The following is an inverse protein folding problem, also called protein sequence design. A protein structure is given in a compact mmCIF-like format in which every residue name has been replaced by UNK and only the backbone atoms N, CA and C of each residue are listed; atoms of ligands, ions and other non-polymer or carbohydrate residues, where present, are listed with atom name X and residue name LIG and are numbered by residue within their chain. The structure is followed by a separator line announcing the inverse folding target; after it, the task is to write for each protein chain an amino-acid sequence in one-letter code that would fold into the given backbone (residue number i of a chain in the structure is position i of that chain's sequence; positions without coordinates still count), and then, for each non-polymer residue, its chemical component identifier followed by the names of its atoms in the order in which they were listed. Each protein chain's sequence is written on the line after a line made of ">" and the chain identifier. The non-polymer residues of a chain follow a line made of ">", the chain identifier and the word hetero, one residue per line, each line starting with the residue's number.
data_IF_005213459689
#
_entry.id   IF_005213459689
#
_cell.length_a   1.000
_cell.length_b   1.000
_cell.length_c   1.000
_cell.angle_alpha   90.00
_cell.angle_beta   90.00
_cell.angle_gamma   90.00
#
_symmetry.space_group_name_H-M   'P 1'
#
loop_
_entity.id
_entity.type
_entity.pdbx_description
1 polymer ?
#
# COMPACT_ATOMS: atom_id res chain seq x y z
N UNK A 1 -10.36 12.58 -18.33
CA UNK A 1 -10.22 12.21 -20.04
C UNK A 1 -9.06 12.58 -20.51
N UNK A 2 -7.63 11.90 -20.48
CA UNK A 2 -6.56 12.21 -21.15
C UNK A 2 -6.19 10.96 -21.74
N UNK A 3 -6.01 11.29 -23.55
CA UNK A 3 -6.12 9.91 -24.06
C UNK A 3 -4.47 9.74 -24.02
N UNK A 4 -4.33 8.22 -24.52
CA UNK A 4 -2.27 8.01 -24.92
C UNK A 4 -2.37 8.56 -26.07
N UNK A 5 -1.60 9.45 -26.44
CA UNK A 5 -1.40 10.36 -28.25
C UNK A 5 -0.64 9.14 -28.27
N UNK A 6 -0.97 8.31 -29.06
CA UNK A 6 0.26 7.76 -29.97
C UNK A 6 0.22 7.87 -31.07
N UNK A 7 1.76 8.81 -31.26
CA UNK A 7 2.40 9.33 -32.50
C UNK A 7 3.59 8.57 -32.37
N UNK A 8 3.89 7.78 -33.10
CA UNK A 8 5.10 7.21 -33.77
C UNK A 8 5.55 5.91 -32.99
N UNK A 9 4.78 4.84 -32.38
CA UNK A 9 5.32 3.69 -32.26
C UNK A 9 5.70 3.74 -30.29
N UNK A 10 5.81 4.73 -29.95
CA UNK A 10 6.28 4.86 -28.26
C UNK A 10 5.14 5.17 -27.79
N UNK A 11 5.15 4.87 -26.93
CA UNK A 11 4.12 4.85 -25.39
C UNK A 11 4.60 6.12 -24.54
N UNK A 12 3.90 7.45 -24.73
CA UNK A 12 4.28 8.32 -23.62
C UNK A 12 3.16 8.30 -23.02
N UNK A 13 3.83 7.91 -21.54
CA UNK A 13 3.10 8.33 -19.78
C UNK A 13 3.07 9.97 -20.08
N UNK A 14 2.00 10.80 -19.51
CA UNK A 14 2.36 11.86 -18.77
C UNK A 14 3.25 11.33 -17.42
N UNK A 15 4.22 11.37 -17.49
CA UNK A 15 5.17 11.67 -16.41
C UNK A 15 4.70 12.75 -15.75
N UNK A 16 4.29 12.91 -14.70
CA UNK A 16 4.03 13.60 -14.22
C UNK A 16 5.06 14.36 -13.14
N UNK A 17 6.19 13.65 -13.02
CA UNK A 17 7.38 13.85 -12.23
C UNK A 17 8.40 12.91 -12.03
N UNK A 18 9.72 13.27 -12.19
CA UNK A 18 10.82 12.41 -11.99
C UNK A 18 11.01 11.69 -10.61
N UNK A 19 9.82 10.79 -10.25
CA UNK A 19 10.20 9.69 -8.76
C UNK A 19 9.90 8.70 -9.75
N UNK A 20 11.10 8.45 -10.78
CA UNK A 20 11.37 7.04 -11.44
C UNK A 20 11.57 5.70 -10.43
N UNK A 21 11.41 6.10 -8.94
CA UNK A 21 11.16 5.07 -8.35
C UNK A 21 9.78 4.54 -8.58
N UNK A 22 8.56 5.05 -8.60
CA UNK A 22 7.05 5.16 -8.32
C UNK A 22 6.75 4.36 -9.92
N UNK A 23 7.06 5.28 -10.98
CA UNK A 23 6.56 4.42 -12.76
C UNK A 23 7.61 3.81 -12.76
N UNK A 24 8.97 3.18 -12.32
CA UNK A 24 9.66 2.06 -11.94
C UNK A 24 8.91 0.45 -11.69
N UNK A 25 8.41 1.07 -10.40
CA UNK A 25 7.90 0.26 -9.58
C UNK A 25 6.44 -0.27 -10.51
N UNK A 26 5.62 0.78 -11.34
CA UNK A 26 4.48 0.83 -12.18
C UNK A 26 4.82 -0.11 -13.12
N UNK A 27 5.54 0.22 -14.24
CA UNK A 27 6.37 -1.28 -15.07
C UNK A 27 6.65 -2.42 -14.56
N UNK A 28 7.47 -2.37 -13.24
CA UNK A 28 7.63 -3.94 -13.01
C UNK A 28 6.36 -4.63 -12.54
N UNK A 29 5.45 -3.79 -12.09
CA UNK A 29 4.09 -4.44 -11.61
C UNK A 29 3.10 -4.44 -12.95
N UNK A 30 3.63 -3.44 -14.05
CA UNK A 30 3.03 -4.00 -15.44
C UNK A 30 3.29 -5.27 -15.82
N UNK A 31 4.90 -6.09 -15.84
CA UNK A 31 5.21 -6.89 -16.63
C UNK A 31 4.51 -8.42 -15.75
N UNK A 32 4.50 -8.04 -14.71
CA UNK A 32 3.90 -9.10 -13.96
C UNK A 32 2.20 -9.47 -14.29
N UNK A 33 1.58 -8.07 -14.39
CA UNK A 33 -0.23 -8.31 -14.94
C UNK A 33 0.28 -8.93 -16.85
N UNK A 34 1.57 -8.49 -17.40
CA UNK A 34 1.38 -9.32 -18.96
C UNK A 34 1.61 -10.69 -18.77
N UNK A 35 1.96 -11.47 -17.90
CA UNK A 35 2.61 -12.61 -17.36
C UNK A 35 0.64 -13.39 -16.91
N UNK A 36 0.29 -12.25 -16.41
CA UNK A 36 -1.17 -12.90 -16.00
C UNK A 36 -2.29 -12.57 -17.06
N UNK A 37 -1.69 -11.62 -17.79
CA UNK A 37 -2.47 -12.01 -19.30
C UNK A 37 -2.53 -13.27 -20.23
N UNK A 38 -0.96 -13.64 -20.39
CA UNK A 38 -0.83 -15.08 -20.76
C UNK A 38 -1.47 -16.08 -20.44
N UNK A 39 -1.41 -16.08 -19.09
CA UNK A 39 -1.41 -17.55 -18.54
C UNK A 39 -1.71 -16.86 -16.63
N UNK A 40 -3.57 -17.07 -16.80
CA UNK A 40 -4.51 -16.28 -15.98
C UNK A 40 -4.21 -17.68 -14.48
N UNK A 41 -3.74 -17.32 -13.32
CA UNK A 41 -3.75 -18.03 -12.47
C UNK A 41 -4.87 -18.11 -11.57
N UNK A 42 -5.23 -18.84 -10.87
CA UNK A 42 -6.65 -19.26 -9.93
C UNK A 42 -6.92 -18.36 -9.12
N UNK A 43 -5.59 -17.50 -8.86
CA UNK A 43 -5.63 -16.81 -7.22
C UNK A 43 -4.40 -15.73 -7.49
N UNK A 44 -5.17 -14.13 -7.48
CA UNK A 44 -3.99 -12.97 -7.19
C UNK A 44 -3.81 -12.77 -5.82
N UNK A 45 -3.08 -11.98 -5.58
CA UNK A 45 -2.75 -11.57 -4.45
C UNK A 45 -2.02 -9.76 -4.38
N UNK A 46 -2.55 -8.84 -4.46
CA UNK A 46 -2.36 -7.51 -4.16
C UNK A 46 -1.91 -7.48 -2.99
N UNK A 47 -0.22 -7.33 -2.41
CA UNK A 47 -0.16 -6.59 -1.48
C UNK A 47 0.26 -5.19 -1.55
N UNK A 48 -1.41 -4.95 -0.65
CA UNK A 48 -1.40 -2.97 -1.00
C UNK A 48 -0.16 -2.62 0.22
N UNK A 49 0.69 -2.10 0.27
CA UNK A 49 1.34 -1.35 1.57
C UNK A 49 2.60 -0.18 1.28
N UNK A 50 2.60 0.02 2.32
CA UNK A 50 4.08 1.11 2.34
C UNK A 50 5.09 0.57 2.50
N UNK A 51 6.09 1.11 3.79
CA UNK A 51 7.45 0.58 3.74
C UNK A 51 7.21 -1.04 5.20
N UNK A 52 6.22 -1.39 5.65
CA UNK A 52 6.17 -2.36 6.44
C UNK A 52 6.06 -3.69 5.82
N UNK A 53 5.02 -3.49 4.39
CA UNK A 53 4.82 -4.77 3.66
C UNK A 53 6.27 -5.02 2.94
N UNK A 54 6.65 -3.76 2.44
CA UNK A 54 8.08 -3.68 1.52
C UNK A 54 9.01 -4.32 1.90
N UNK A 55 9.11 -4.43 3.58
CA UNK A 55 10.61 -4.92 3.93
C UNK A 55 10.00 -6.03 4.61
N UNK A 56 9.21 -6.32 5.40
CA UNK A 56 8.42 -7.47 5.98
C UNK A 56 7.87 -8.59 5.08
N UNK A 57 7.51 -8.44 3.88
CA UNK A 57 6.86 -9.55 3.40
C UNK A 57 7.70 -10.01 1.95
N UNK A 58 8.42 -11.51 2.23
CA UNK A 58 9.69 -11.83 0.82
C UNK A 58 8.03 -12.34 -0.13
N UNK A 59 7.46 -11.58 -0.88
CA UNK A 59 6.56 -11.99 -1.68
C UNK A 59 6.61 -13.31 -2.39
N UNK A 60 8.12 -13.45 -2.82
CA UNK A 60 8.17 -14.58 -3.80
C UNK A 60 8.57 -15.81 -3.26
N UNK A 61 8.82 -15.31 -1.96
CA UNK A 61 8.93 -16.79 -1.08
C UNK A 61 7.62 -17.06 -0.56
N UNK A 62 6.42 -16.36 -0.60
CA UNK A 62 5.17 -16.61 0.12
C UNK A 62 4.20 -17.01 -1.50
N UNK A 63 4.83 -16.63 -2.78
CA UNK A 63 4.14 -17.29 -3.95
C UNK A 63 4.58 -18.35 -4.53
N UNK A 64 5.45 -19.03 -3.95
CA UNK A 64 6.21 -20.10 -3.72
C UNK A 64 5.78 -20.96 -3.16
N UNK A 65 5.58 -21.02 -1.81
CA UNK A 65 5.09 -21.45 -0.68
C UNK A 65 3.75 -22.07 -0.64
N UNK A 66 2.64 -21.05 -1.09
CA UNK A 66 1.39 -20.80 -1.78
C UNK A 66 1.62 -21.61 -3.01
N UNK A 67 2.14 -22.06 -3.59
CA UNK A 67 2.45 -22.94 -5.14
C UNK A 67 2.60 -24.01 -4.29
N UNK A 68 3.50 -24.41 -3.58
CA UNK A 68 3.55 -26.13 -2.95
C UNK A 68 2.27 -26.58 -2.33
N UNK A 69 0.88 -25.67 -2.24
CA UNK A 69 -0.58 -26.35 -1.48
C UNK A 69 -1.19 -26.93 -2.98
N UNK A 70 -0.40 -26.43 -4.04
CA UNK A 70 -1.29 -27.33 -4.97
C UNK A 70 -2.13 -26.34 -6.03
N UNK A 71 -2.15 -24.73 -5.29
CA UNK A 71 -2.62 -23.59 -5.86
C UNK A 71 -1.83 -22.63 -6.88
N UNK A 72 -2.56 -21.99 -8.19
CA UNK A 72 -1.93 -21.25 -9.22
C UNK A 72 -2.22 -19.66 -8.37
N UNK A 73 -1.56 -19.37 -7.93
CA UNK A 73 -1.34 -18.48 -6.76
C UNK A 73 -0.01 -17.12 -7.49
N UNK A 74 -0.41 -15.86 -8.09
CA UNK A 74 0.52 -14.91 -7.72
C UNK A 74 -0.12 -13.87 -7.26
N UNK A 75 1.64 -13.38 -6.77
CA UNK A 75 1.84 -11.92 -5.92
C UNK A 75 1.57 -10.73 -6.59
N UNK A 76 1.06 -9.92 -6.32
CA UNK A 76 1.67 -8.32 -7.00
C UNK A 76 1.74 -7.68 -6.01
N UNK A 77 2.57 -7.26 -5.79
CA UNK A 77 3.51 -6.63 -4.49
C UNK A 77 3.46 -5.20 -5.21
N UNK A 78 2.55 -4.48 -4.57
CA UNK A 78 1.94 -3.06 -4.57
C UNK A 78 2.73 -2.10 -3.38
N UNK A 79 3.73 -2.31 -3.06
CA UNK A 79 4.70 -1.97 -2.13
C UNK A 79 5.29 -0.42 -2.00
N UNK A 80 4.59 0.69 -1.55
CA UNK A 80 5.38 1.84 -2.04
C UNK A 80 5.79 2.53 -0.66
N UNK A 81 7.76 2.12 -0.67
CA UNK A 81 8.13 2.86 1.04
C UNK A 81 7.81 4.41 1.02
N UNK A 82 7.11 4.85 2.11
CA UNK A 82 7.12 6.22 2.21
C UNK A 82 5.83 6.86 0.97
N UNK A 83 5.43 6.19 0.76
CA UNK A 83 4.00 6.50 0.11
C UNK A 83 2.97 6.89 1.16
N UNK A 84 1.95 7.56 0.77
CA UNK A 84 0.75 7.91 1.71
C UNK A 84 0.00 6.99 1.03
N UNK A 85 -2.00 6.62 1.83
CA UNK A 85 -2.71 5.91 0.95
C UNK A 85 -2.99 6.55 -0.72
N UNK A 86 -2.88 8.17 -0.77
CA UNK A 86 -3.25 8.57 -2.18
C UNK A 86 -2.05 8.30 -3.21
N UNK A 87 -0.91 8.33 -2.98
CA UNK A 87 0.23 7.93 -3.45
C UNK A 87 0.19 7.03 -4.24
N UNK A 88 -0.14 5.56 -3.05
CA UNK A 88 -0.29 4.42 -3.54
C UNK A 88 -1.95 4.51 -4.47
N UNK A 89 -2.74 4.67 -4.57
CA UNK A 89 -3.79 4.85 -5.15
C UNK A 89 -3.31 5.26 -6.46
N UNK A 90 -2.30 6.36 -6.58
CA UNK A 90 -2.11 7.05 -8.20
C UNK A 90 -1.24 6.01 -8.91
N UNK A 91 -0.50 5.19 -8.04
CA UNK A 91 0.20 4.08 -8.05
C UNK A 91 -0.49 3.40 -9.28
N UNK A 92 -1.96 2.69 -8.48
CA UNK A 92 -3.05 1.81 -9.32
C UNK A 92 -3.26 2.77 -10.16
N UNK A 93 -3.67 3.96 -10.50
CA UNK A 93 -3.89 4.76 -11.65
C UNK A 93 -2.54 3.96 -12.65
N UNK A 94 -1.41 4.18 -12.53
CA UNK A 94 -0.09 4.31 -13.75
C UNK A 94 -0.08 2.69 -13.70
N UNK A 95 -0.20 1.75 -12.90
CA UNK A 95 -0.04 0.61 -13.14
C UNK A 95 -1.53 0.56 -14.64
N UNK A 96 -2.58 0.58 -14.29
CA UNK A 96 -3.65 0.61 -14.74
C UNK A 96 -3.71 1.19 -16.56
N UNK A 97 -2.74 2.14 -16.18
CA UNK A 97 -2.51 2.85 -17.43
C UNK A 97 -1.43 1.95 -18.54
N UNK A 98 -0.50 1.89 -17.93
CA UNK A 98 0.69 0.97 -18.12
C UNK A 98 0.47 -0.09 -19.19
N UNK A 99 -0.49 -0.92 -18.47
CA UNK A 99 -0.97 -2.41 -18.32
C UNK A 99 -2.02 -2.30 -19.89
N UNK A 100 -2.63 -1.27 -20.03
CA UNK A 100 -3.61 -0.77 -20.55
C UNK A 100 -4.59 -2.10 -21.07
N UNK A 101 -5.05 -2.70 -22.08
CA UNK A 101 -6.05 -3.80 -22.01
C UNK A 101 -5.76 -5.13 -21.34
N UNK A 102 -4.22 -4.67 -20.98
CA UNK A 102 -3.72 -6.38 -20.22
C UNK A 102 -4.54 -6.28 -18.68
N UNK A 103 -4.42 -5.55 -18.05
CA UNK A 103 -5.09 -4.68 -16.61
C UNK A 103 -6.90 -5.32 -16.86
N UNK A 104 -7.56 -5.73 -18.08
CA UNK A 104 -8.58 -6.61 -18.00
C UNK A 104 -8.16 -8.00 -17.92
N UNK A 105 -7.56 -8.66 -17.86
CA UNK A 105 -6.90 -10.12 -17.50
C UNK A 105 -7.38 -10.35 -16.00
N UNK A 106 -7.17 -9.50 -15.06
CA UNK A 106 -7.65 -9.79 -13.84
C UNK A 106 -9.32 -10.22 -13.81
N UNK A 107 -10.13 -9.40 -14.64
CA UNK A 107 -10.91 -10.07 -14.83
C UNK A 107 -11.17 -11.56 -15.22
N UNK A 108 -10.47 -12.41 -15.46
CA UNK A 108 -10.56 -13.93 -15.51
C UNK A 108 -9.68 -14.52 -14.51
N UNK A 109 -9.76 -13.98 -13.50
CA UNK A 109 -9.10 -14.32 -12.47
C UNK A 109 -10.12 -14.84 -11.76
N UNK A 110 -10.28 -16.19 -10.94
CA UNK A 110 -11.52 -16.77 -10.09
C UNK A 110 -11.26 -15.64 -8.56
N UNK A 111 -10.21 -15.69 -8.58
CA UNK A 111 -10.10 -15.36 -6.41
C UNK A 111 -9.21 -14.00 -7.10
N UNK A 112 -9.35 -12.55 -6.32
CA UNK A 112 -8.69 -11.60 -6.66
C UNK A 112 -8.14 -11.16 -5.01
N UNK A 113 -7.45 -11.08 -4.73
CA UNK A 113 -7.64 -10.24 -3.51
C UNK A 113 -6.29 -9.00 -2.84
N UNK A 114 -7.20 -8.37 -2.17
CA UNK A 114 -6.05 -6.73 -1.88
C UNK A 114 -6.17 -7.23 -0.56
N UNK A 115 -4.57 -7.80 -0.21
CA UNK A 115 -4.36 -7.68 0.99
C UNK A 115 -3.61 -6.33 1.46
N UNK A 116 -4.58 -5.46 2.37
CA UNK A 116 -4.09 -3.86 2.61
C UNK A 116 -3.25 -3.57 3.84
N UNK A 117 -2.10 -2.95 3.52
CA UNK A 117 -1.47 -2.95 4.96
C UNK A 117 -2.33 -1.68 6.01
N UNK A 118 -2.24 -2.33 7.28
CA UNK A 118 -3.36 -1.65 8.14
C UNK A 118 -1.36 -1.27 8.99
N UNK A 119 -1.95 -0.16 9.70
CA UNK A 119 -0.51 0.64 10.19
C UNK A 119 -1.48 2.09 11.44
N UNK A 120 -1.38 2.05 12.35
CA UNK A 120 -1.98 3.19 13.14
C UNK A 120 -1.54 4.99 12.72
N UNK A 121 -0.16 4.77 12.76
CA UNK A 121 0.69 5.96 12.45
C UNK A 121 -0.35 6.25 11.21
N UNK A 122 -0.30 5.38 9.73
CA UNK A 122 -0.70 5.93 8.81
C UNK A 122 -2.19 5.91 8.46
N UNK A 123 -2.86 5.17 8.72
CA UNK A 123 -4.58 5.15 8.64
C UNK A 123 -5.56 6.48 9.50
N UNK A 124 -4.35 6.93 10.41
CA UNK A 124 -5.27 7.93 11.40
C UNK A 124 -4.52 9.13 10.47
N UNK A 125 -3.81 9.37 8.97
CA UNK A 125 -3.06 10.54 8.44
C UNK A 125 -3.45 10.11 7.03
N UNK A 126 -4.56 10.37 6.61
CA UNK A 126 -5.49 9.63 5.18
C UNK A 126 -3.58 10.45 4.58
N UNK A 127 -3.04 11.57 4.29
CA UNK A 127 -2.28 12.45 3.39
C UNK A 127 -1.21 12.38 4.40
N UNK A 128 0.00 11.25 5.44
CA UNK A 128 0.59 11.31 5.80
C UNK A 128 2.00 11.46 5.31
N UNK A 129 2.80 12.77 5.46
CA UNK A 129 3.93 13.19 4.72
C UNK A 129 3.50 14.37 3.85
N UNK A 130 2.56 14.67 3.62
CA UNK A 130 2.28 15.64 2.42
C UNK A 130 2.66 17.31 3.36
N UNK A 131 2.97 17.48 4.25
CA UNK A 131 3.07 19.09 5.20
C UNK A 131 4.54 19.06 4.26
N UNK A 132 5.78 18.06 4.59
CA UNK A 132 7.05 17.55 4.21
C UNK A 132 7.16 17.83 2.45
N UNK A 133 6.03 17.78 1.79
CA UNK A 133 5.98 17.47 0.53
C UNK A 133 5.03 18.34 -0.34
N UNK A 134 4.90 19.42 0.19
CA UNK A 134 4.18 20.80 -0.27
C UNK A 134 5.00 21.01 -1.00
N UNK A 135 4.17 21.12 -2.42
CA UNK A 135 4.22 22.08 -3.71
C UNK A 135 5.39 21.51 -4.21
N UNK A 136 5.66 20.08 -3.64
CA UNK A 136 6.89 18.79 -4.41
C UNK A 136 6.40 18.55 -5.96
N UNK A 137 7.33 18.11 -6.66
CA UNK A 137 6.93 17.30 -7.90
C UNK A 137 6.46 16.28 -7.04
N UNK A 138 6.69 15.79 -6.01
CA UNK A 138 6.71 14.52 -5.76
C UNK A 138 4.51 14.68 -5.26
N UNK A 139 4.11 15.90 -4.47
CA UNK A 139 2.97 15.63 -4.07
C UNK A 139 1.88 16.35 -5.19
N UNK A 140 2.67 17.07 -6.35
CA UNK A 140 2.04 17.25 -7.63
C UNK A 140 1.52 16.11 -8.72
N UNK A 141 2.44 15.48 -7.89
CA UNK A 141 2.73 14.04 -8.88
C UNK A 141 1.36 13.29 -9.19
N UNK A 142 0.93 12.95 -7.65
CA UNK A 142 0.52 12.22 -7.33
C UNK A 142 -1.51 12.84 -7.18
N UNK A 143 -1.37 13.64 -6.62
CA UNK A 143 -2.53 14.89 -6.57
C UNK A 143 -3.66 14.96 -7.84
N UNK A 144 -3.76 13.96 -8.90
CA UNK A 144 -4.93 13.98 -9.73
C UNK A 144 -6.17 15.14 -8.98
N UNK A 145 -6.72 15.34 -9.87
CA UNK A 145 -8.48 15.79 -9.41
C UNK A 145 -8.89 15.17 -8.96
N UNK A 146 -9.25 13.75 -9.13
CA UNK A 146 -10.00 12.60 -8.75
C UNK A 146 -9.50 12.14 -7.47
N UNK A 147 -7.53 12.39 -7.31
CA UNK A 147 -7.27 11.83 -6.36
C UNK A 147 -7.53 12.57 -4.98
N UNK A 148 -7.46 13.88 -5.33
CA UNK A 148 -7.11 15.47 -4.49
C UNK A 148 -8.52 15.35 -3.87
N UNK A 149 -9.85 15.05 -4.61
CA UNK A 149 -10.56 15.32 -4.15
C UNK A 149 -11.36 14.32 -3.10
N UNK A 150 -11.02 12.84 -3.27
CA UNK A 150 -11.13 12.29 -2.16
C UNK A 150 -9.71 11.87 -0.89
N UNK A 151 -8.81 13.26 -1.19
CA UNK A 151 -7.89 13.11 -0.66
C UNK A 151 -8.57 14.72 0.98
N UNK A 152 -9.04 15.39 0.38
CA UNK A 152 -9.58 16.91 0.82
C UNK A 152 -10.62 15.60 1.60
N UNK A 153 -11.88 15.55 1.09
CA UNK A 153 -12.93 14.33 1.76
C UNK A 153 -12.61 13.77 2.87
N UNK A 154 -11.65 12.91 3.04
CA UNK A 154 -10.89 12.78 3.93
C UNK A 154 -10.33 12.72 4.65
N UNK A 155 -9.53 14.37 4.82
CA UNK A 155 -9.31 15.35 5.64
C UNK A 155 -10.62 16.31 6.26
N UNK A 156 -11.69 16.65 6.01
CA UNK A 156 -12.68 17.28 6.26
C UNK A 156 -13.65 15.95 7.27
N UNK A 157 -13.43 14.53 7.03
CA UNK A 157 -14.34 13.68 7.89
C UNK A 157 -13.31 13.58 8.85
N UNK A 158 -11.85 13.59 8.93
CA UNK A 158 -11.05 13.60 9.98
C UNK A 158 -10.86 15.03 11.17
N UNK A 159 -11.47 15.68 10.60
CA UNK A 159 -11.47 16.94 11.08
C UNK A 159 -12.71 17.29 12.22
N UNK A 160 -13.79 16.58 11.96
CA UNK A 160 -14.54 16.29 12.98
C UNK A 160 -14.30 15.63 14.09
N UNK A 161 -13.25 15.07 13.98
CA UNK A 161 -12.73 14.38 14.83
C UNK A 161 -11.32 14.61 15.52
N UNK A 162 -11.45 15.79 16.45
CA UNK A 162 -10.02 16.33 16.69
C UNK A 162 -9.14 15.95 17.69
N UNK A 163 -8.77 15.03 17.55
CA UNK A 163 -8.71 13.83 18.70
C UNK A 163 -6.98 13.51 17.54
N UNK A 164 -7.15 13.09 16.09
CA UNK A 164 -6.24 12.17 15.49
C UNK A 164 -5.10 12.93 14.84
N UNK A 165 -4.85 14.66 14.86
CA UNK A 165 -4.00 15.16 13.87
C UNK A 165 -3.18 16.08 14.62
N UNK A 166 -1.76 15.46 14.46
CA UNK A 166 -0.28 15.26 15.36
C UNK A 166 0.09 16.56 14.50
N UNK A 167 -0.36 17.51 13.44
CA UNK A 167 0.29 18.47 12.83
C UNK A 167 0.36 19.55 12.41
N UNK A 168 1.32 20.52 12.32
CA UNK A 168 1.19 22.22 12.52
C UNK A 168 -0.04 22.78 11.87
N UNK A 169 -0.65 22.41 11.03
CA UNK A 169 -1.59 22.72 10.44
C UNK A 169 -3.19 22.08 10.50
N UNK A 170 -4.22 22.92 10.52
CA UNK A 170 -5.54 22.17 10.74
C UNK A 170 -5.80 21.30 9.31
N UNK A 171 -6.47 20.26 9.43
CA UNK A 171 -7.08 19.65 8.07
C UNK A 171 -7.71 19.95 7.06
N UNK A 172 -8.59 21.20 7.62
CA UNK A 172 -9.72 22.00 6.59
C UNK A 172 -8.61 22.50 5.86
N UNK A 173 -7.64 23.37 6.15
CA UNK A 173 -5.96 23.99 5.53
C UNK A 173 -5.31 23.55 4.39
N UNK A 174 -5.10 22.35 5.12
CA UNK A 174 -4.43 21.02 4.27
C UNK A 174 -5.64 20.59 3.24
N UNK A 175 -6.38 20.37 3.47
CA UNK A 175 -8.03 20.40 1.91
C UNK A 175 -7.98 21.09 1.35
N UNK A 176 -7.66 22.83 1.60
CA UNK A 176 -7.54 23.32 0.52
C UNK A 176 -6.42 23.39 0.20
N UNK A 177 -5.05 22.93 0.47
CA UNK A 177 -4.11 23.18 -0.28
C UNK A 177 -4.08 21.83 -1.34
N UNK A 178 -4.65 20.71 -0.72
CA UNK A 178 -4.83 19.09 -1.46
C UNK A 178 -5.67 19.71 -2.50
N UNK A 179 -6.74 20.42 -2.49
CA UNK A 179 -7.76 20.78 -3.67
C UNK A 179 -6.69 21.52 -4.61
N UNK A 180 -5.74 22.86 -3.89
CA UNK A 180 -5.15 23.67 -4.77
C UNK A 180 -4.11 22.77 -6.10
N UNK A 181 -3.23 21.60 -5.40
CA UNK A 181 -2.64 20.83 -6.51
C UNK A 181 -3.55 19.85 -7.39
N UNK A 182 -4.71 19.27 -7.23
CA UNK A 182 -5.61 18.93 -8.16
C UNK A 182 -5.85 19.70 -8.82
N UNK A 183 -6.10 21.20 -8.42
CA UNK A 183 -6.42 22.24 -9.76
C UNK A 183 -5.53 22.34 -10.31
N UNK A 184 -4.26 22.59 -9.88
CA UNK A 184 -2.21 22.87 -10.84
C UNK A 184 -2.34 21.73 -11.75
N UNK A 185 -3.08 20.42 -11.32
CA UNK A 185 -3.21 19.18 -12.10
C UNK A 185 -4.09 19.28 -13.34
N UNK A 186 -5.31 20.22 -12.89
CA UNK A 186 -6.21 20.63 -14.31
C UNK A 186 -5.28 21.29 -15.60
N UNK A 187 -4.80 22.41 -14.60
CA UNK A 187 -4.27 23.68 -15.90
C UNK A 187 -3.18 23.42 -16.80
N UNK A 188 -2.36 22.40 -16.67
CA UNK A 188 -1.44 21.12 -17.33
C UNK A 188 -0.03 22.31 -17.35
N UNK A 189 -0.07 22.66 -16.33
CA UNK A 189 0.90 23.83 -16.33
C UNK A 189 2.45 23.26 -16.54
N UNK A 190 3.19 23.63 -17.41
CA UNK A 190 4.34 22.42 -17.90
C UNK A 190 4.35 20.82 -18.38
N UNK A 191 3.46 20.69 -18.68
CA UNK A 191 2.85 19.27 -19.21
C UNK A 191 3.73 18.62 -20.56
N UNK A 192 4.23 19.72 -21.08
CA UNK A 192 4.97 18.83 -22.44
C UNK A 192 6.66 18.95 -21.54
N UNK A 193 6.93 19.49 -20.39
CA UNK A 193 8.10 19.50 -20.04
C UNK A 193 8.46 18.23 -19.34
N UNK A 194 7.21 17.72 -18.94
CA UNK A 194 7.55 16.66 -17.87
C UNK A 194 7.28 15.10 -18.06
N UNK A 195 6.31 15.01 -19.93
CA UNK A 195 6.48 13.53 -20.19
C UNK A 195 7.83 13.01 -20.30
N UNK A 196 8.34 12.05 -19.85
CA UNK A 196 8.90 10.80 -20.46
C UNK A 196 8.66 9.97 -20.99
N UNK A 197 9.15 8.88 -21.89
CA UNK A 197 9.65 8.28 -22.44
C UNK A 197 9.13 6.37 -21.54
N UNK A 198 8.12 6.01 -21.42
CA UNK A 198 8.04 4.75 -20.62
C UNK A 198 9.06 3.73 -21.11
N UNK A 199 9.16 3.73 -22.12
CA UNK A 199 10.22 2.59 -22.30
C UNK A 199 11.75 2.60 -21.57
N UNK A 200 11.78 4.00 -21.63
CA UNK A 200 13.01 4.81 -20.88
C UNK A 200 13.51 4.57 -19.57
N UNK A 201 12.60 4.40 -19.04
CA UNK A 201 12.00 4.19 -17.40
C UNK A 201 12.59 2.84 -16.81
N UNK A 202 13.64 2.45 -16.11
CA UNK A 202 13.80 1.35 -15.38
C UNK A 202 12.59 0.85 -14.87
N UNK A 203 12.54 -0.49 -14.83
CA UNK A 203 11.90 -1.18 -13.84
C UNK A 203 12.43 -1.18 -12.63
N UNK A 204 11.97 -1.31 -11.61
CA UNK A 204 12.44 -1.01 -10.10
C UNK A 204 12.53 -2.61 -9.51
N UNK A 205 13.32 -2.69 -8.55
CA UNK A 205 12.99 -3.99 -7.56
C UNK A 205 11.75 -3.61 -6.53
N UNK A 206 10.86 -4.23 -6.61
CA UNK A 206 9.76 -4.52 -5.75
C UNK A 206 9.90 -5.06 -4.30
N UNK A 207 10.86 -5.61 -4.50
CA UNK A 207 11.05 -5.86 -2.87
C UNK A 207 12.77 -5.27 -2.70
N UNK A 208 12.63 -4.90 -0.99
CA UNK A 208 13.67 -4.05 -0.50
C UNK A 208 14.22 -4.96 1.20
N UNK A 209 14.61 -5.59 0.70
CA UNK A 209 15.49 -6.18 2.04
C UNK A 209 16.39 -5.96 2.31
N UNK A 210 15.99 -5.46 3.97
CA UNK A 210 17.38 -4.63 4.68
C UNK A 210 18.03 -6.07 5.39
N UNK A 211 19.66 -5.54 4.97
CA UNK A 211 20.68 -6.73 5.69
C UNK A 211 21.06 -6.24 6.92
N UNK A 212 21.09 -6.84 7.68
CA UNK A 212 21.42 -6.52 9.16
C UNK A 212 20.80 -5.79 9.93
N UNK A 213 21.00 -4.97 10.59
CA UNK A 213 20.40 -3.57 11.68
C UNK A 213 21.04 -2.36 11.31
N UNK A 214 20.13 -1.55 11.53
CA UNK A 214 20.40 0.18 11.29
C UNK A 214 21.77 0.59 12.28
N UNK A 215 22.30 1.34 12.39
CA UNK A 215 23.70 1.83 13.10
C UNK A 215 22.83 2.69 14.04
N UNK A 216 23.30 2.32 15.36
CA UNK A 216 22.92 2.65 16.49
C UNK A 216 21.41 2.60 16.89
N UNK A 217 20.51 1.48 16.32
CA UNK A 217 19.34 0.87 16.65
C UNK A 217 19.74 0.37 17.97
N UNK A 218 18.89 1.04 19.17
CA UNK A 218 18.58 0.07 20.10
C UNK A 218 17.18 -0.81 20.17
N UNK A 219 17.75 -1.68 20.74
CA UNK A 219 16.57 -3.18 20.35
C UNK A 219 15.46 -2.89 21.45
N UNK A 220 14.07 -2.20 21.50
CA UNK A 220 13.63 -2.63 22.94
C UNK A 220 12.26 -3.72 22.59
N UNK A 221 12.77 -5.02 23.80
CA UNK A 221 11.96 -6.12 23.44
C UNK A 221 10.22 -5.77 23.18
N UNK A 222 9.31 -6.77 22.61
CA UNK A 222 8.39 -6.13 22.03
C UNK A 222 7.39 -5.95 23.01
N UNK A 223 7.49 -6.91 24.27
CA UNK A 223 6.45 -6.71 25.08
C UNK A 223 6.32 -5.26 25.75
N UNK A 224 7.50 -4.36 25.50
CA UNK A 224 7.30 -3.44 26.08
C UNK A 224 7.02 -2.76 24.66
N UNK A 225 7.54 -2.82 23.70
CA UNK A 225 6.70 -2.26 21.97
C UNK A 225 5.00 -2.31 22.34
N UNK A 226 4.80 -4.02 22.87
CA UNK A 226 2.97 -4.24 22.97
C UNK A 226 2.18 -3.52 24.15
N UNK A 227 3.24 -3.49 25.07
CA UNK A 227 2.80 -2.68 26.79
C UNK A 227 2.54 -1.36 26.20
N UNK A 228 2.78 -0.66 25.47
CA UNK A 228 2.98 0.74 24.76
C UNK A 228 1.78 0.94 23.82
N UNK A 229 1.40 -0.11 23.27
CA UNK A 229 0.26 -0.51 22.19
C UNK A 229 -1.01 -0.71 22.93
N UNK A 230 -0.66 -1.55 24.39
CA UNK A 230 -1.97 -1.36 24.36
C UNK A 230 -2.61 -0.77 25.94
N UNK A 231 -1.86 0.38 26.19
CA UNK A 231 -2.06 1.78 26.69
C UNK A 231 -2.93 2.67 25.39
N UNK A 232 -2.98 2.48 24.35
CA UNK A 232 -3.79 3.20 23.23
C UNK A 232 -4.81 2.43 22.93
N UNK A 233 -5.43 1.43 24.02
CA UNK A 233 -6.32 0.27 23.82
C UNK A 233 -7.45 0.44 24.47
N UNK A 234 -8.24 1.72 24.81
CA UNK A 234 -9.57 1.42 25.22
C UNK A 234 -10.28 2.78 25.17
N UNK A 235 -9.95 3.71 24.08
CA UNK A 235 -10.78 5.08 24.27
C UNK A 235 -10.46 5.58 22.76
N UNK A 236 -10.09 4.90 21.95
CA UNK A 236 -9.64 6.04 20.26
C UNK A 236 -10.25 4.51 19.75
N UNK A 237 -11.08 4.34 19.54
CA UNK A 237 -11.80 3.92 17.95
C UNK A 237 -11.54 5.25 17.08
N UNK A 238 -10.06 5.57 16.84
CA UNK A 238 -10.25 6.41 15.03
C UNK A 238 -10.96 6.22 14.35
N UNK A 239 -12.09 6.97 13.97
CA UNK A 239 -12.73 6.69 13.42
C UNK A 239 -11.91 7.14 11.81
N UNK A 240 -11.81 5.30 10.98
CA UNK A 240 -11.19 5.46 9.95
C UNK A 240 -12.22 5.48 8.52
N UNK A 241 -13.72 5.80 8.78
CA UNK A 241 -14.65 6.15 7.97
C UNK A 241 -14.35 6.57 6.63
N UNK A 242 -13.14 7.69 6.80
CA UNK A 242 -12.87 8.08 5.25
C UNK A 242 -12.16 7.00 4.51
N UNK A 243 -11.77 6.06 4.86
CA UNK A 243 -11.10 4.78 3.96
C UNK A 243 -12.12 4.11 3.10
N UNK A 244 -13.56 4.02 4.22
CA UNK A 244 -14.76 3.09 3.47
C UNK A 244 -15.54 4.40 2.50
N UNK A 245 -15.66 5.72 3.48
CA UNK A 245 -16.45 6.59 2.35
C UNK A 245 -15.17 7.18 0.66
N UNK A 246 -13.74 7.16 0.86
CA UNK A 246 -13.35 8.28 0.06
C UNK A 246 -12.24 7.02 -0.78
N UNK A 247 -11.69 6.23 0.23
CA UNK A 247 -10.52 5.92 -0.11
C UNK A 247 -10.83 4.51 -1.13
N UNK A 248 -11.59 3.74 -0.25
CA UNK A 248 -12.11 1.91 -0.83
C UNK A 248 -12.63 1.99 -2.34
N UNK A 249 -13.80 3.03 -2.60
CA UNK A 249 -14.73 3.22 -3.56
C UNK A 249 -13.70 3.81 -4.58
N UNK A 250 -12.79 4.50 -4.61
CA UNK A 250 -11.35 4.80 -5.61
C UNK A 250 -10.75 3.85 -5.84
N UNK A 251 -10.40 3.39 -5.01
CA UNK A 251 -9.17 2.11 -5.27
C UNK A 251 -10.44 0.73 -5.87
N UNK A 252 -11.43 0.44 -5.25
CA UNK A 252 -12.48 -0.38 -5.80
C UNK A 252 -12.74 0.11 -7.26
N UNK A 253 -12.89 0.77 -7.89
CA UNK A 253 -13.25 1.35 -9.54
C UNK A 253 -12.02 1.11 -9.95
N UNK A 254 -10.97 0.91 -9.78
CA UNK A 254 -9.73 0.17 -10.24
C UNK A 254 -9.59 -1.26 -10.44
N UNK A 255 -10.22 -2.10 -9.91
CA UNK A 255 -10.25 -3.53 -10.00
C UNK A 255 -11.36 -4.07 -10.21
N UNK A 256 -11.81 -5.11 -10.31
CA UNK A 256 -12.78 -5.98 -11.23
C UNK A 256 -13.58 -6.28 -9.95
N UNK A 257 -15.37 -6.55 -9.92
CA UNK A 257 -16.32 -6.20 -9.23
C UNK A 257 -16.30 -7.69 -8.05
N UNK A 258 -15.37 -8.98 -8.15
CA UNK A 258 -15.25 -9.65 -7.74
C UNK A 258 -14.50 -9.76 -6.53
N UNK A 259 -13.52 -8.51 -6.49
CA UNK A 259 -11.63 -8.42 -6.23
C UNK A 259 -12.51 -8.18 -4.51
N UNK A 260 -12.19 -8.65 -3.49
CA UNK A 260 -11.55 -8.40 -2.19
C UNK A 260 -10.86 -8.23 -1.25
N UNK A 261 -11.43 -7.50 -0.37
CA UNK A 261 -10.15 -6.75 0.37
C UNK A 261 -9.75 -7.35 1.33
N UNK A 262 -8.74 -7.69 1.92
CA UNK A 262 -7.99 -8.36 3.35
C UNK A 262 -6.86 -7.62 3.96
N UNK A 263 -6.78 -7.48 5.40
CA UNK A 263 -6.25 -6.45 5.94
C UNK A 263 -4.94 -7.48 6.74
N UNK A 264 -3.60 -6.86 6.85
CA UNK A 264 -2.87 -7.52 7.30
C UNK A 264 -1.81 -6.60 8.24
N UNK A 265 -1.57 -7.02 9.46
CA UNK A 265 -0.61 -5.55 10.32
C UNK A 265 0.81 -6.39 10.36
N UNK A 266 1.67 -5.42 10.35
CA UNK A 266 3.43 -5.82 10.53
C UNK A 266 3.40 -5.47 11.56
N UNK A 267 4.67 -6.01 12.43
CA UNK A 267 4.94 -5.92 14.00
C UNK A 267 5.49 -4.52 13.62
N UNK A 268 5.73 -3.57 14.16
CA UNK A 268 6.35 -2.06 14.57
C UNK A 268 6.02 -2.01 15.83
N UNK A 269 6.65 -0.30 16.17
CA UNK A 269 6.71 -0.09 17.34
C UNK A 269 5.71 1.23 17.24
N UNK A 270 5.04 1.30 17.03
CA UNK A 270 3.68 1.89 16.95
C UNK A 270 2.45 0.93 17.40
N UNK A 271 2.62 -0.13 17.48
CA UNK A 271 1.46 -1.19 18.08
C UNK A 271 0.65 -1.36 16.61
N UNK A 272 -0.06 -2.61 17.22
CA UNK A 272 -1.17 -3.03 15.91
C UNK A 272 -2.65 -2.73 16.21
N UNK A 273 -2.66 -1.72 16.69
CA UNK A 273 -3.91 -0.74 17.44
C UNK A 273 -4.80 -0.98 16.85
N UNK A 274 -4.98 -0.94 15.55
CA UNK A 274 -5.85 -0.85 14.60
C UNK A 274 -7.10 -2.02 14.36
N UNK A 275 -7.58 -2.57 14.41
CA UNK A 275 -8.39 -4.17 14.42
C UNK A 275 -9.32 -3.69 14.48
N UNK A 276 -10.13 -2.77 15.27
CA UNK A 276 -11.50 -3.04 15.63
C UNK A 276 -12.63 -2.27 14.54
N UNK A 277 -12.32 -1.65 13.59
CA UNK A 277 -13.25 -1.04 12.54
C UNK A 277 -13.20 -2.13 11.05
N UNK A 278 -11.86 -2.90 10.95
CA UNK A 278 -11.90 -3.71 9.98
C UNK A 278 -12.55 -5.28 10.26
N UNK A 279 -12.99 -5.07 11.53
CA UNK A 279 -13.52 -6.42 12.10
C UNK A 279 -14.91 -5.97 11.46
N UNK A 280 -15.48 -4.93 10.86
CA UNK A 280 -17.03 -4.30 10.53
C UNK A 280 -17.45 -5.20 8.96
N UNK A 281 -16.28 -5.11 8.49
CA UNK A 281 -16.37 -5.51 6.85
C UNK A 281 -16.93 -7.02 6.31
N UNK A 282 -16.03 -8.14 7.53
CA UNK A 282 -16.52 -9.39 7.64
C UNK A 282 -15.77 -10.27 6.27
N UNK A 283 -14.37 -9.44 6.15
CA UNK A 283 -13.18 -10.01 5.35
C UNK A 283 -12.05 -10.67 5.89
N UNK A 284 -10.94 -11.17 5.51
CA UNK A 284 -10.00 -11.90 5.97
C UNK A 284 -9.05 -10.56 6.89
N UNK A 285 -8.73 -11.06 8.15
CA UNK A 285 -8.25 -9.95 8.59
C UNK A 285 -7.10 -11.07 9.88
N UNK A 286 -5.95 -10.33 9.22
CA UNK A 286 -4.46 -11.39 9.49
C UNK A 286 -4.13 -10.51 9.95
N UNK A 287 -4.06 -10.62 11.42
CA UNK A 287 -3.78 -10.17 12.46
C UNK A 287 -2.73 -10.49 13.24
N UNK A 288 -1.49 -9.94 13.62
CA UNK A 288 -0.42 -10.45 14.75
C UNK A 288 -0.76 -10.22 16.00
N UNK A 289 -1.60 -9.63 16.64
CA UNK A 289 -1.89 -8.98 17.39
C UNK A 289 -1.89 -9.99 18.52
N UNK A 290 -2.54 -11.16 18.64
CA UNK A 290 -2.78 -12.25 19.61
C UNK A 290 -1.58 -13.01 19.39
N UNK A 291 -0.70 -13.60 18.41
CA UNK A 291 -0.44 -14.55 18.09
C UNK A 291 0.96 -14.48 18.53
N UNK A 292 1.36 -15.03 20.10
CA UNK A 292 2.26 -14.83 20.87
C UNK A 292 3.79 -15.46 19.94
N UNK A 293 3.06 -16.85 19.19
CA UNK A 293 4.30 -17.50 18.78
C UNK A 293 5.22 -16.76 17.46
N UNK A 294 4.35 -16.20 16.83
CA UNK A 294 4.97 -15.12 15.98
C UNK A 294 5.65 -13.72 16.67
N UNK A 295 5.28 -13.19 17.99
CA UNK A 295 5.49 -11.72 18.63
C UNK A 295 6.85 -12.93 19.62
N UNK A 296 7.03 -14.08 20.16
CA UNK A 296 8.14 -14.43 20.61
C UNK A 296 9.77 -14.36 19.73
N UNK A 297 8.88 -15.30 18.63
CA UNK A 297 10.10 -15.51 17.07
C UNK A 297 10.62 -14.13 16.74
N UNK A 298 9.53 -13.18 17.12
CA UNK A 298 9.94 -12.16 16.45
C UNK A 298 10.85 -11.04 17.43
N UNK A 299 11.13 -11.53 18.62
CA UNK A 299 11.25 -10.58 19.63
C UNK A 299 13.06 -11.14 19.95
N UNK A 300 13.41 -10.50 18.83
CA UNK A 300 15.36 -10.55 19.05
C UNK A 300 15.78 -9.27 18.38
N UNK A 301 16.55 -8.90 18.69
CA UNK A 301 16.97 -7.75 17.84
C UNK A 301 17.84 -8.13 16.47
N UNK A 302 18.33 -9.01 16.46
CA UNK A 302 18.65 -9.98 14.64
C UNK A 302 17.49 -9.75 13.92
N UNK A 303 16.00 -9.71 14.33
CA UNK A 303 14.84 -10.56 13.07
C UNK A 303 14.49 -8.38 12.82
N UNK A 304 15.24 -7.57 13.34
CA UNK A 304 15.04 -5.94 13.18
C UNK A 304 16.25 -5.11 13.00
N UNK A 305 15.33 -4.39 11.36
CA UNK A 305 16.49 -2.90 10.70
C UNK A 305 16.58 -2.27 12.16
N UNK A 306 14.99 -1.83 12.64
CA UNK A 306 14.84 -0.41 13.32
C UNK A 306 13.56 -0.84 14.59
N UNK A 307 13.53 0.49 14.94
CA UNK A 307 12.34 0.03 15.48
C UNK A 307 11.07 -0.36 15.01
N UNK A 308 10.73 0.09 13.96
CA UNK A 308 9.91 -0.08 12.41
C UNK A 308 9.61 -0.99 11.59
N UNK A 309 11.09 -1.39 11.40
CA UNK A 309 10.81 -2.21 10.31
C UNK A 309 11.85 -3.55 10.54
N UNK A 310 11.13 -4.64 9.87
CA UNK A 310 12.38 -6.44 10.05
C UNK A 310 13.57 -5.92 8.92
N UNK A 311 14.27 -6.42 9.53
CA UNK A 311 15.53 -7.19 8.73
C UNK A 311 14.75 -8.51 7.30
N UNK A 312 16.09 -8.92 7.13
CA UNK A 312 15.58 -10.37 6.19
C UNK A 312 15.28 -11.25 7.27
N UNK A 313 15.83 -11.43 8.37
CA UNK A 313 15.40 -12.62 9.21
C UNK A 313 13.72 -12.32 9.43
N UNK A 314 13.57 -11.18 10.07
CA UNK A 314 12.27 -11.11 10.70
C UNK A 314 11.27 -11.20 9.13
N UNK A 315 11.96 -10.60 8.58
CA UNK A 315 10.85 -10.87 6.91
C UNK A 315 10.44 -11.70 6.71
N UNK A 316 11.54 -13.00 6.72
CA UNK A 316 11.15 -14.31 6.67
C UNK A 316 10.36 -15.27 7.39
N UNK A 317 10.44 -14.99 8.80
CA UNK A 317 9.83 -14.92 9.96
C UNK A 317 8.22 -14.63 9.66
N UNK A 318 8.09 -13.79 9.54
CA UNK A 318 6.64 -13.00 9.23
C UNK A 318 6.02 -13.61 7.68
N UNK A 319 6.70 -13.66 6.91
CA UNK A 319 6.24 -14.19 5.60
C UNK A 319 6.09 -15.80 5.98
N UNK A 320 6.78 -16.29 6.95
CA UNK A 320 6.20 -17.63 6.91
C UNK A 320 4.87 -17.75 8.06
N UNK A 321 5.11 -17.09 8.99
CA UNK A 321 3.48 -16.82 9.37
C UNK A 321 2.06 -16.51 8.95
N UNK A 322 2.33 -16.18 7.89
CA UNK A 322 1.52 -15.12 6.75
C UNK A 322 1.09 -16.48 6.00
N UNK A 323 2.12 -17.31 5.64
CA UNK A 323 1.20 -18.28 4.67
C UNK A 323 0.71 -19.22 5.51
N UNK A 324 1.04 -19.39 6.54
CA UNK A 324 0.20 -20.59 7.63
C UNK A 324 -0.94 -19.94 7.72
N UNK A 325 -1.04 -18.80 7.98
CA UNK A 325 -2.57 -17.92 8.53
C UNK A 325 -3.39 -18.14 7.12
N UNK A 326 -2.53 -17.64 5.78
CA UNK A 326 -3.38 -17.89 4.58
C UNK A 326 -4.18 -18.94 4.00
N UNK A 327 -2.77 -20.24 4.48
CA UNK A 327 -4.02 -21.82 4.37
C UNK A 327 -4.89 -21.71 5.39
N UNK A 328 -4.47 -21.79 6.16
CA UNK A 328 -5.54 -21.82 7.24
C UNK A 328 -7.25 -21.06 7.28
N UNK A 329 -7.25 -19.79 6.75
CA UNK A 329 -8.20 -19.47 6.54
C UNK A 329 -8.75 -20.08 4.94
N UNK A 330 -9.97 -20.63 5.31
CA UNK A 330 -10.90 -21.45 4.22
C UNK A 330 -11.34 -20.50 3.31
N UNK A 331 -11.92 -19.26 3.81
CA UNK A 331 -12.24 -18.08 2.83
C UNK A 331 -11.54 -17.44 2.07
N UNK A 332 -9.97 -17.62 2.71
CA UNK A 332 -9.19 -17.06 1.46
C UNK A 332 -8.89 -18.50 0.37
N UNK A 333 -8.94 -19.88 0.51
CA UNK A 333 -8.82 -21.04 -0.35
C UNK A 333 -10.10 -20.97 -1.18
N UNK A 334 -10.96 -21.50 -0.37
CA UNK A 334 -12.35 -22.03 -1.40
C UNK A 334 -13.05 -21.36 -2.02
N UNK A 335 -12.96 -19.88 -1.90
CA UNK A 335 -14.19 -18.69 -2.29
C UNK A 335 -13.69 -17.52 -3.17
#
# INVERSE_FOLDING_TARGET
>A
MLGVLGVHGYSYIFNRYPDTGQIGNAKAISSIIEEIDSNPPSHVIFVFGGSYAARGIDWKSLESRLGETGLQVRIIPFMAPGANHFERLSLVHSVRRISGKKWKSLERVGHLWILEEISMGYDLNPVEQIEANLFSDRALGYLTPEIAYSAACSLLSISRNRKAYSYGMSPEKLAEIVVKHGLINCFNVGILWRKSCIDKIRATDLYWLLSGSSVGFEFKPLDTMMKTAVTYDRGVTADIFWKREYFYPSLMMCFPSHSRIGYITMPNSSGSGFVQESEYSGEVLLTMRDNVCLLNRLNDRSMWWDSNHLNANGAKCFTDWLFEELVSDVTFLEK
#
